data_IF_792481522678
#
_entry.id   IF_792481522678
#
_cell.length_a   1.000
_cell.length_b   1.000
_cell.length_c   1.000
_cell.angle_alpha   90.00
_cell.angle_beta   90.00
_cell.angle_gamma   90.00
#
_symmetry.space_group_name_H-M   'P 1'
#
loop_
_entity.id
_entity.type
_entity.pdbx_description
1 polymer ?
#
# COMPACT_ATOMS: atom_id res chain seq x y z
N UNK A 1 -23.24 1.93 -7.92
CA UNK A 1 -23.11 3.10 -9.39
C UNK A 1 -23.15 4.19 -8.96
N UNK A 2 -22.15 4.95 -9.02
CA UNK A 2 -22.62 6.73 -9.35
C UNK A 2 -22.60 6.90 -10.54
N UNK A 3 -23.67 7.60 -10.42
CA UNK A 3 -24.53 8.58 -12.16
C UNK A 3 -23.31 9.87 -12.53
N UNK A 4 -22.19 9.20 -13.14
CA UNK A 4 -21.25 10.59 -13.48
C UNK A 4 -22.33 11.22 -14.46
N UNK A 5 -22.20 12.26 -14.56
CA UNK A 5 -22.96 12.82 -15.63
C UNK A 5 -21.89 13.19 -16.40
N UNK A 6 -21.72 12.52 -17.57
CA UNK A 6 -21.02 12.99 -18.92
C UNK A 6 -21.15 14.32 -19.48
N UNK A 7 -20.56 15.28 -19.50
CA UNK A 7 -21.19 16.67 -20.25
C UNK A 7 -19.97 16.37 -21.12
N UNK A 8 -20.51 15.65 -22.47
CA UNK A 8 -19.58 15.77 -23.55
C UNK A 8 -20.00 16.85 -24.60
N UNK A 9 -18.47 17.97 -24.45
CA UNK A 9 -18.61 19.02 -25.06
C UNK A 9 -17.08 18.91 -26.60
N UNK A 10 -16.96 18.65 -27.49
CA UNK A 10 -16.32 18.37 -28.26
C UNK A 10 -15.09 19.73 -28.37
N UNK A 11 -13.90 18.96 -28.43
CA UNK A 11 -13.03 19.94 -28.51
C UNK A 11 -12.72 20.48 -29.98
N UNK A 12 -12.04 21.73 -29.33
CA UNK A 12 -10.97 22.96 -29.94
C UNK A 12 -9.81 23.65 -29.14
N UNK A 13 -8.58 23.19 -29.01
CA UNK A 13 -7.44 24.37 -28.94
C UNK A 13 -7.56 25.15 -29.33
N UNK A 14 -7.39 26.16 -28.59
CA UNK A 14 -7.01 27.35 -28.93
C UNK A 14 -6.69 28.26 -27.66
N UNK A 15 -5.46 28.81 -27.82
CA UNK A 15 -4.73 29.54 -27.43
C UNK A 15 -5.35 30.87 -27.22
N UNK A 16 -6.26 31.26 -26.93
CA UNK A 16 -6.44 32.66 -27.00
C UNK A 16 -5.97 33.66 -25.64
N UNK A 17 -5.00 34.49 -26.16
CA UNK A 17 -4.52 35.25 -26.32
C UNK A 17 -4.95 36.36 -25.60
N UNK A 18 -4.77 36.88 -23.93
CA UNK A 18 -5.34 38.13 -23.12
C UNK A 18 -5.76 38.82 -24.17
N UNK A 19 -6.51 38.97 -25.05
CA UNK A 19 -7.06 40.58 -25.26
C UNK A 19 -8.24 41.92 -24.74
N UNK A 20 -7.24 42.31 -23.93
CA UNK A 20 -8.09 43.33 -23.08
C UNK A 20 -8.71 43.86 -24.01
N UNK A 21 -10.00 43.77 -23.92
CA UNK A 21 -10.98 44.97 -24.88
C UNK A 21 -11.23 46.13 -23.34
N UNK A 22 -10.59 47.14 -23.82
CA UNK A 22 -11.31 48.27 -23.00
C UNK A 22 -11.83 48.75 -23.57
N UNK A 23 -12.94 48.51 -23.20
CA UNK A 23 -14.78 48.35 -23.70
C UNK A 23 -15.26 49.42 -23.08
N UNK A 24 -15.05 50.81 -23.45
CA UNK A 24 -15.66 52.05 -23.12
C UNK A 24 -17.10 51.93 -22.88
N UNK A 25 -17.76 51.72 -21.47
CA UNK A 25 -19.17 50.88 -20.83
C UNK A 25 -19.69 50.21 -19.99
N UNK A 26 -18.48 49.34 -19.36
CA UNK A 26 -18.81 48.41 -18.45
C UNK A 26 -19.15 49.30 -16.70
N UNK A 27 -20.00 49.14 -16.51
CA UNK A 27 -20.19 50.02 -15.20
C UNK A 27 -18.86 49.27 -13.77
N UNK A 28 -18.70 49.45 -12.72
CA UNK A 28 -17.81 48.80 -11.49
C UNK A 28 -18.22 47.51 -11.06
N UNK A 29 -19.21 47.28 -11.16
CA UNK A 29 -20.39 46.14 -10.81
C UNK A 29 -20.03 44.56 -11.92
N UNK A 30 -20.13 45.10 -13.63
CA UNK A 30 -19.99 44.11 -14.54
C UNK A 30 -18.89 43.97 -14.29
N UNK A 31 -17.32 44.72 -14.38
CA UNK A 31 -16.12 44.45 -14.06
C UNK A 31 -15.80 43.32 -12.97
N UNK A 32 -16.09 43.77 -11.54
CA UNK A 32 -16.00 43.13 -10.87
C UNK A 32 -16.64 41.48 -10.95
N UNK A 33 -17.82 41.58 -11.37
CA UNK A 33 -18.73 40.19 -11.64
C UNK A 33 -17.20 39.55 -13.07
N UNK A 34 -17.08 40.31 -13.71
CA UNK A 34 -16.34 39.46 -14.92
C UNK A 34 -14.85 39.33 -14.22
N UNK A 35 -14.37 39.67 -13.26
CA UNK A 35 -12.65 39.19 -12.54
C UNK A 35 -13.13 38.05 -11.62
N UNK A 36 -14.59 37.58 -11.03
CA UNK A 36 -14.92 36.33 -10.48
C UNK A 36 -14.62 35.65 -11.43
N UNK A 37 -15.51 35.87 -12.42
CA UNK A 37 -15.86 34.84 -13.51
C UNK A 37 -14.81 34.24 -14.23
N UNK A 38 -13.63 35.38 -14.75
CA UNK A 38 -12.49 34.65 -15.23
C UNK A 38 -11.46 33.99 -13.72
N UNK A 39 -11.52 34.29 -12.70
CA UNK A 39 -11.11 33.79 -11.62
C UNK A 39 -11.16 32.44 -11.26
N UNK A 40 -12.61 31.90 -11.67
CA UNK A 40 -13.37 30.73 -11.59
C UNK A 40 -13.19 29.88 -12.62
N UNK A 41 -13.09 30.59 -13.89
CA UNK A 41 -12.30 29.79 -14.83
C UNK A 41 -10.81 29.44 -14.57
N UNK A 42 -10.02 30.10 -14.09
CA UNK A 42 -8.80 30.02 -13.84
C UNK A 42 -8.50 29.00 -12.62
N UNK A 43 -9.47 28.57 -12.03
CA UNK A 43 -9.56 27.96 -10.98
C UNK A 43 -9.79 26.30 -11.22
N UNK A 44 -10.79 26.31 -12.55
CA UNK A 44 -11.02 24.84 -13.47
C UNK A 44 -9.65 24.32 -14.25
N UNK A 45 -9.36 25.86 -15.01
CA UNK A 45 -8.16 25.27 -16.08
C UNK A 45 -6.59 24.97 -14.59
N UNK A 46 -6.30 25.35 -13.88
CA UNK A 46 -5.37 24.88 -13.06
C UNK A 46 -5.64 23.62 -12.63
N UNK A 47 -6.78 23.36 -12.21
CA UNK A 47 -7.16 21.74 -11.83
C UNK A 47 -6.99 20.86 -13.28
N UNK A 48 -7.32 21.41 -14.09
CA UNK A 48 -6.77 20.53 -15.18
C UNK A 48 -5.01 20.54 -15.33
N UNK A 49 -4.71 21.14 -15.65
CA UNK A 49 -3.10 21.57 -15.60
C UNK A 49 -2.74 20.40 -14.29
N UNK A 50 -3.31 20.40 -12.69
CA UNK A 50 -2.96 19.56 -11.72
C UNK A 50 -3.46 18.22 -12.37
N UNK A 51 -4.33 17.71 -13.00
CA UNK A 51 -4.91 16.51 -13.22
C UNK A 51 -3.58 15.72 -14.04
N UNK A 52 -3.87 16.41 -15.45
CA UNK A 52 -2.67 16.21 -16.14
C UNK A 52 -0.84 15.70 -15.43
N UNK A 53 -0.28 16.40 -14.40
CA UNK A 53 0.91 16.17 -13.47
C UNK A 53 0.71 14.86 -12.85
N UNK A 54 -0.51 14.63 -11.82
CA UNK A 54 -1.18 13.43 -11.11
C UNK A 54 -1.49 12.49 -12.17
N UNK A 55 -1.83 12.62 -13.46
CA UNK A 55 -2.10 11.22 -14.12
C UNK A 55 -0.61 10.85 -14.58
N UNK A 56 0.18 11.57 -14.78
CA UNK A 56 1.52 11.41 -15.53
C UNK A 56 2.12 10.60 -14.65
N UNK A 57 2.17 10.92 -13.51
CA UNK A 57 2.84 10.56 -11.86
C UNK A 57 2.06 9.02 -11.33
N UNK A 58 0.52 8.99 -11.82
CA UNK A 58 0.21 7.53 -11.36
C UNK A 58 0.53 6.41 -12.81
N UNK A 59 0.62 7.13 -14.05
CA UNK A 59 0.91 6.07 -15.21
C UNK A 59 2.49 5.86 -14.69
N UNK A 60 3.37 6.52 -14.10
CA UNK A 60 5.01 6.09 -13.58
C UNK A 60 4.57 4.66 -12.70
N UNK A 61 4.02 4.64 -11.67
CA UNK A 61 3.53 3.74 -10.35
C UNK A 61 2.85 2.77 -11.53
N UNK A 62 1.84 2.68 -12.53
CA UNK A 62 1.16 2.05 -13.17
C UNK A 62 1.97 0.91 -13.96
N UNK A 63 3.08 1.87 -14.08
CA UNK A 63 4.31 1.07 -15.23
C UNK A 63 5.18 0.02 -14.34
N UNK A 64 5.35 0.22 -12.88
CA UNK A 64 5.88 -0.85 -12.16
C UNK A 64 5.47 -2.01 -12.04
N UNK A 65 6.44 -3.47 -12.62
CA UNK A 65 6.15 -4.31 -12.88
C UNK A 65 6.57 -5.63 -12.03
N UNK A 66 6.71 -4.82 -10.52
CA UNK A 66 6.96 -5.27 -9.40
C UNK A 66 5.37 -5.76 -8.87
N UNK A 67 5.17 -7.13 -8.17
CA UNK A 67 4.06 -7.65 -7.34
C UNK A 67 3.60 -6.88 -6.56
N UNK A 68 1.99 -6.36 -5.56
CA UNK A 68 1.54 -5.97 -4.67
C UNK A 68 1.22 -6.60 -3.76
N UNK A 69 0.95 -6.08 -2.58
CA UNK A 69 0.53 -6.69 -1.85
C UNK A 69 -1.31 -7.50 -2.42
N UNK A 70 -1.72 -6.00 -2.51
CA UNK A 70 -3.06 -5.94 -3.04
C UNK A 70 -2.86 -6.04 -4.44
N UNK A 71 -3.57 -7.14 -4.65
CA UNK A 71 -3.47 -7.07 -6.33
C UNK A 71 -5.15 -6.56 -6.89
N UNK A 72 -5.37 -5.77 -6.29
CA UNK A 72 -6.99 -5.18 -6.80
C UNK A 72 -6.58 -3.58 -6.89
N UNK A 73 -5.15 -2.98 -6.33
CA UNK A 73 -4.88 -2.02 -6.46
C UNK A 73 -4.17 -1.36 -8.19
N UNK A 74 -3.73 -2.35 -8.88
CA UNK A 74 -3.28 -1.81 -9.81
C UNK A 74 -4.56 -1.79 -10.92
N UNK A 75 -4.91 -2.44 -11.16
CA UNK A 75 -6.45 -2.56 -11.73
C UNK A 75 -7.46 -1.29 -11.26
N UNK A 76 -7.17 -0.86 -9.87
CA UNK A 76 -8.49 0.44 -9.64
C UNK A 76 -7.33 1.48 -9.75
N UNK A 77 -6.14 1.65 -9.61
CA UNK A 77 -4.96 2.46 -10.60
C UNK A 77 -5.65 3.04 -11.85
N UNK A 78 -5.65 2.15 -12.49
CA UNK A 78 -6.18 2.24 -14.55
C UNK A 78 -7.46 2.78 -14.63
N UNK A 79 -8.03 2.47 -13.61
CA UNK A 79 -9.53 2.79 -13.60
C UNK A 79 -10.01 4.55 -13.69
N UNK A 80 -8.68 4.85 -12.16
CA UNK A 80 -8.83 6.33 -11.70
C UNK A 80 -8.21 7.11 -12.94
N UNK A 81 -6.91 6.76 -13.01
CA UNK A 81 -6.29 7.14 -14.54
C UNK A 81 -6.95 7.35 -15.27
N UNK A 82 -7.78 6.46 -16.21
CA UNK A 82 -8.60 6.54 -17.05
C UNK A 82 -10.18 7.87 -17.14
N UNK A 83 -10.49 7.34 -15.79
CA UNK A 83 -11.27 8.63 -15.41
C UNK A 83 -10.89 9.85 -15.42
N UNK A 84 -9.81 10.35 -14.83
CA UNK A 84 -9.16 11.50 -14.33
C UNK A 84 -8.79 12.49 -16.17
N UNK A 85 -8.35 11.12 -17.15
CA UNK A 85 -8.15 11.77 -18.18
C UNK A 85 -9.59 11.92 -18.95
N UNK A 86 -10.42 11.46 -18.58
CA UNK A 86 -12.28 11.68 -19.10
C UNK A 86 -12.46 13.37 -18.39
N UNK A 87 -11.77 13.78 -17.79
CA UNK A 87 -11.85 14.98 -17.12
C UNK A 87 -11.94 16.69 -18.25
N UNK A 88 -13.02 17.33 -18.51
CA UNK A 88 -12.78 17.83 -19.24
C UNK A 88 -13.46 19.42 -19.30
N UNK A 89 -12.66 20.04 -19.86
CA UNK A 89 -13.60 21.99 -19.53
C UNK A 89 -13.00 22.60 -20.37
N UNK A 90 -14.00 23.25 -21.47
CA UNK A 90 -13.77 24.25 -22.11
C UNK A 90 -14.29 25.80 -21.46
N UNK A 91 -13.66 26.57 -21.33
CA UNK A 91 -13.65 27.53 -21.21
C UNK A 91 -14.59 28.63 -21.72
N UNK A 92 -15.64 28.81 -21.15
CA UNK A 92 -16.59 29.78 -21.76
C UNK A 92 -16.22 31.29 -22.03
N UNK A 93 -17.04 31.99 -22.60
CA UNK A 93 -16.51 33.37 -22.95
C UNK A 93 -17.46 34.07 -21.96
N UNK A 94 -17.32 35.10 -21.00
CA UNK A 94 -17.85 35.99 -20.14
C UNK A 94 -18.93 36.18 -20.50
N UNK A 95 -20.41 36.24 -20.65
CA UNK A 95 -21.36 37.14 -20.87
C UNK A 95 -21.17 38.81 -20.40
N UNK A 96 -22.10 39.86 -21.34
CA UNK A 96 -22.00 41.32 -20.64
C UNK A 96 -22.53 41.60 -20.13
N UNK A 97 -23.84 41.07 -19.75
CA UNK A 97 -24.59 41.64 -18.28
C UNK A 97 -24.23 40.93 -17.85
N UNK A 98 -24.63 41.90 -16.32
CA UNK A 98 -23.75 41.75 -14.75
C UNK A 98 -24.87 40.44 -14.66
N UNK A 99 -26.03 40.16 -14.28
CA UNK A 99 -27.12 39.12 -14.12
C UNK A 99 -26.31 37.70 -14.75
N UNK A 100 -26.06 37.46 -16.24
CA UNK A 100 -25.75 36.60 -16.91
C UNK A 100 -24.27 36.55 -16.49
N UNK A 101 -23.52 37.44 -16.49
CA UNK A 101 -22.16 37.09 -16.29
C UNK A 101 -22.61 36.60 -14.17
N UNK A 102 -23.11 36.90 -12.92
CA UNK A 102 -23.56 36.08 -12.30
C UNK A 102 -24.16 34.74 -11.96
N UNK A 103 -25.03 34.26 -13.19
CA UNK A 103 -25.41 33.02 -13.11
C UNK A 103 -23.97 32.28 -13.71
N UNK A 104 -23.54 32.56 -15.02
CA UNK A 104 -22.39 31.86 -15.98
C UNK A 104 -21.45 31.35 -14.04
N UNK A 105 -20.94 32.43 -13.00
CA UNK A 105 -20.13 31.88 -12.17
C UNK A 105 -20.51 30.97 -11.32
N UNK A 106 -21.82 30.75 -11.57
CA UNK A 106 -22.54 30.05 -10.61
C UNK A 106 -21.91 29.18 -10.84
N UNK A 107 -22.54 28.93 -11.99
CA UNK A 107 -22.51 27.11 -12.59
C UNK A 107 -20.80 26.82 -12.67
N UNK A 108 -19.87 27.93 -12.91
CA UNK A 108 -18.52 27.17 -12.99
C UNK A 108 -18.29 26.83 -11.22
N UNK A 109 -18.63 27.59 -10.01
CA UNK A 109 -18.30 27.12 -9.05
C UNK A 109 -19.20 25.38 -8.76
N UNK A 110 -20.00 25.11 -9.66
CA UNK A 110 -20.43 24.05 -9.31
C UNK A 110 -19.60 23.04 -10.27
N UNK A 111 -18.37 23.27 -10.74
CA UNK A 111 -17.53 22.29 -11.68
C UNK A 111 -15.95 22.30 -10.31
N UNK A 112 -15.64 21.30 -10.07
CA UNK A 112 -14.74 20.83 -8.61
C UNK A 112 -14.42 19.89 -9.07
N UNK A 113 -13.12 19.15 -9.88
CA UNK A 113 -12.54 17.93 -10.12
C UNK A 113 -11.59 17.68 -8.67
N UNK A 114 -11.60 18.49 -7.72
CA UNK A 114 -10.71 18.29 -6.07
C UNK A 114 -10.51 16.92 -5.74
N UNK A 115 -12.31 16.43 -5.94
CA UNK A 115 -12.29 15.32 -5.23
C UNK A 115 -11.95 13.64 -6.19
N UNK A 116 -11.90 14.23 -7.24
CA UNK A 116 -11.42 13.16 -8.42
C UNK A 116 -9.90 12.69 -8.20
N UNK A 117 -9.11 14.17 -8.39
CA UNK A 117 -7.84 13.86 -8.08
C UNK A 117 -7.14 13.67 -7.07
N UNK A 118 -8.13 14.03 -5.56
CA UNK A 118 -7.59 13.27 -4.67
C UNK A 118 -7.81 11.29 -4.46
N UNK A 119 -8.85 11.11 -5.08
CA UNK A 119 -9.08 9.67 -5.27
C UNK A 119 -7.78 8.81 -6.32
N UNK A 120 -7.56 9.73 -7.37
CA UNK A 120 -6.64 9.17 -8.17
C UNK A 120 -5.32 8.76 -7.35
N UNK A 121 -4.69 9.79 -6.92
CA UNK A 121 -3.16 10.67 -6.31
C UNK A 121 -3.50 9.00 -5.02
N UNK A 122 -4.40 9.13 -4.23
CA UNK A 122 -4.89 7.83 -3.19
C UNK A 122 -4.56 6.65 -3.51
N UNK A 123 -5.15 5.99 -4.30
CA UNK A 123 -5.03 4.82 -5.27
C UNK A 123 -3.48 4.62 -5.78
N UNK A 124 -3.16 5.85 -6.48
CA UNK A 124 -1.67 5.52 -6.60
C UNK A 124 -0.38 5.27 -5.33
N UNK A 125 -0.70 6.23 -4.15
CA UNK A 125 -0.15 5.96 -3.53
C UNK A 125 -0.53 4.80 -2.38
N UNK A 126 -1.52 4.43 -2.43
CA UNK A 126 -1.74 3.20 -1.79
C UNK A 126 -1.24 1.95 -2.51
N UNK A 127 -1.10 1.80 -4.29
CA UNK A 127 -0.31 0.95 -4.98
C UNK A 127 1.10 1.14 -4.29
N UNK A 128 1.87 1.88 -4.72
CA UNK A 128 3.02 2.48 -4.78
C UNK A 128 3.97 1.83 -2.90
N UNK A 129 3.13 2.16 -2.30
CA UNK A 129 2.93 1.39 -0.71
C UNK A 129 2.86 0.18 -0.87
N UNK A 130 1.59 -0.63 -1.12
CA UNK A 130 1.48 -2.14 -1.80
C UNK A 130 3.12 -2.49 -2.23
N UNK A 131 3.31 -2.36 -3.31
CA UNK A 131 4.51 -3.03 -4.02
C UNK A 131 5.37 -2.72 -3.09
N UNK A 132 5.91 -1.66 -2.37
CA UNK A 132 7.19 -1.30 -1.40
C UNK A 132 7.31 -2.84 0.07
N UNK A 133 5.68 -3.06 0.48
CA UNK A 133 5.46 -3.67 1.46
C UNK A 133 5.65 -5.07 0.73
N UNK A 134 5.44 -5.24 -0.02
CA UNK A 134 5.32 -6.84 -0.89
C UNK A 134 6.49 -7.46 -0.93
N UNK A 135 8.02 -6.14 -1.54
CA UNK A 135 9.23 -6.25 -1.47
C UNK A 135 9.60 -6.91 -0.09
N UNK A 136 9.15 -6.09 0.61
CA UNK A 136 9.63 -6.59 2.54
C UNK A 136 9.57 -7.84 2.32
N UNK A 137 8.53 -8.61 1.64
CA UNK A 137 8.17 -9.74 2.46
C UNK A 137 8.58 -10.88 0.95
N UNK A 138 9.32 -10.48 0.07
CA UNK A 138 9.94 -11.54 -0.63
C UNK A 138 11.39 -12.00 -0.66
N UNK A 139 10.83 -12.79 -0.20
CA UNK A 139 12.66 -13.54 0.04
C UNK A 139 13.20 -13.41 1.08
N UNK A 140 12.75 -12.45 2.00
CA UNK A 140 13.13 -11.39 2.97
C UNK A 140 14.30 -12.21 3.92
N UNK A 141 15.42 -11.56 4.19
CA UNK A 141 16.69 -12.50 5.13
C UNK A 141 16.35 -12.50 6.45
N UNK A 142 16.74 -13.93 6.53
CA UNK A 142 16.77 -14.37 7.96
C UNK A 142 16.37 -13.48 9.11
N UNK A 143 17.99 -12.22 8.85
CA UNK A 143 18.30 -11.17 9.55
C UNK A 143 17.02 -10.17 9.97
N UNK A 144 16.17 -9.75 8.94
CA UNK A 144 14.85 -9.04 8.62
C UNK A 144 13.79 -9.99 9.61
N UNK A 145 13.46 -10.88 9.37
CA UNK A 145 12.53 -11.49 10.47
C UNK A 145 13.18 -11.52 11.70
N UNK A 146 14.12 -11.89 12.38
CA UNK A 146 14.41 -11.75 13.53
C UNK A 146 14.09 -10.26 14.26
N UNK A 147 14.85 -9.36 13.41
CA UNK A 147 14.36 -7.89 13.70
C UNK A 147 13.40 -7.53 13.98
N UNK A 148 12.41 -7.80 13.06
CA UNK A 148 10.82 -7.44 13.01
C UNK A 148 9.95 -8.14 14.37
N UNK A 149 10.67 -9.36 14.85
CA UNK A 149 9.71 -10.23 15.65
C UNK A 149 10.07 -9.76 16.71
N UNK A 150 11.87 -9.04 17.03
CA UNK A 150 12.46 -8.63 18.39
C UNK A 150 11.61 -7.76 19.00
N UNK A 151 10.70 -6.74 17.90
CA UNK A 151 10.01 -5.40 18.30
C UNK A 151 8.81 -5.77 19.14
N UNK A 152 7.92 -7.19 19.14
CA UNK A 152 6.85 -7.38 18.62
C UNK A 152 6.16 -7.33 20.62
N UNK A 153 5.36 -7.18 20.79
CA UNK A 153 5.08 -7.12 22.39
C UNK A 153 4.84 -9.04 22.53
N UNK A 154 4.81 -9.18 23.85
CA UNK A 154 4.74 -10.52 24.10
C UNK A 154 5.40 -11.63 23.05
N UNK A 155 6.57 -11.10 22.62
CA UNK A 155 7.75 -11.85 21.89
C UNK A 155 8.74 -11.90 22.92
N UNK A 156 8.75 -12.70 23.89
CA UNK A 156 10.20 -12.70 24.87
C UNK A 156 11.85 -13.03 23.88
N UNK A 157 11.60 -14.58 23.27
CA UNK A 157 13.27 -14.78 22.43
C UNK A 157 12.75 -14.87 21.25
N UNK A 158 13.44 -14.90 20.32
CA UNK A 158 13.46 -15.06 18.72
C UNK A 158 14.95 -16.08 18.92
N UNK A 159 14.88 -17.40 17.39
CA UNK A 159 15.54 -18.09 17.39
C UNK A 159 16.03 -18.46 16.01
N UNK A 160 16.53 -18.27 15.16
CA UNK A 160 17.17 -19.03 13.82
C UNK A 160 17.35 -20.55 13.59
N UNK A 161 16.61 -20.88 12.79
CA UNK A 161 17.05 -22.13 12.12
C UNK A 161 18.10 -22.72 11.75
N UNK A 162 19.14 -23.45 12.00
CA UNK A 162 20.47 -23.78 11.10
C UNK A 162 20.47 -25.02 10.44
N UNK A 163 21.69 -25.33 9.23
CA UNK A 163 21.44 -26.76 8.77
C UNK A 163 21.63 -27.73 10.05
N UNK A 164 22.69 -27.41 11.03
CA UNK A 164 23.13 -28.05 12.25
C UNK A 164 21.71 -28.65 13.46
N UNK A 165 20.93 -27.81 13.39
CA UNK A 165 19.52 -27.40 14.19
C UNK A 165 18.20 -26.82 13.71
N UNK A 166 18.00 -28.23 12.93
CA UNK A 166 16.67 -27.78 12.24
C UNK A 166 15.47 -29.39 12.04
N UNK A 167 14.87 -29.07 13.57
CA UNK A 167 14.13 -29.80 14.17
C UNK A 167 13.01 -30.75 12.20
N UNK A 168 13.00 -29.67 11.58
CA UNK A 168 12.02 -30.03 10.32
C UNK A 168 13.03 -30.89 9.15
N UNK A 169 14.06 -30.42 9.08
CA UNK A 169 15.14 -31.05 8.58
C UNK A 169 14.95 -30.57 7.06
N UNK A 170 14.36 -29.18 6.94
CA UNK A 170 13.73 -28.75 5.21
C UNK A 170 14.55 -27.38 5.27
N UNK A 171 15.51 -27.16 6.06
CA UNK A 171 16.38 -25.47 5.44
C UNK A 171 16.85 -26.20 4.34
N UNK A 172 16.89 -25.00 3.15
CA UNK A 172 17.43 -25.01 2.07
C UNK A 172 17.37 -26.17 1.19
N UNK A 173 16.40 -26.98 1.75
CA UNK A 173 15.94 -28.32 0.35
C UNK A 173 14.86 -27.58 -0.46
N UNK A 174 14.73 -28.54 -1.65
CA UNK A 174 14.24 -28.43 -2.66
C UNK A 174 12.24 -28.53 -1.97
N UNK A 175 11.76 -27.45 -1.98
CA UNK A 175 10.10 -27.08 -1.61
C UNK A 175 10.23 -26.94 -0.20
N UNK A 176 11.61 -26.55 0.71
CA UNK A 176 11.68 -25.97 1.95
C UNK A 176 11.29 -24.78 2.08
N UNK A 177 11.79 -24.48 3.41
CA UNK A 177 11.74 -22.79 4.08
C UNK A 177 13.74 -22.70 3.41
N UNK A 178 13.58 -21.19 3.18
CA UNK A 178 14.90 -20.38 3.20
C UNK A 178 15.81 -19.76 4.30
N UNK A 179 14.50 -19.45 5.20
CA UNK A 179 14.34 -19.39 6.52
C UNK A 179 13.44 -19.74 7.62
N UNK A 180 13.60 -20.27 8.48
CA UNK A 180 12.36 -20.49 9.63
C UNK A 180 13.22 -19.83 11.24
N UNK A 181 11.99 -18.64 11.90
CA UNK A 181 12.50 -18.51 12.55
C UNK A 181 11.90 -18.57 13.81
N UNK A 182 11.79 -19.13 14.81
CA UNK A 182 11.09 -19.47 16.07
C UNK A 182 10.93 -18.79 17.01
N UNK A 183 9.55 -18.41 17.95
CA UNK A 183 9.77 -17.10 18.71
C UNK A 183 9.13 -17.93 20.19
N UNK A 184 9.46 -17.30 21.06
CA UNK A 184 8.66 -17.50 22.30
C UNK A 184 7.66 -16.68 22.60
N UNK A 185 6.84 -16.76 23.73
CA UNK A 185 5.67 -16.01 24.30
C UNK A 185 5.66 -15.68 25.39
N UNK A 186 5.31 -14.69 26.25
CA UNK A 186 4.85 -14.74 27.30
C UNK A 186 3.52 -14.95 27.54
N UNK A 187 2.70 -15.17 26.90
CA UNK A 187 1.50 -15.62 26.63
C UNK A 187 1.03 -17.32 26.58
N UNK A 188 2.14 -17.83 26.91
CA UNK A 188 2.28 -19.42 26.98
C UNK A 188 2.51 -19.73 27.79
N UNK A 189 1.58 -20.40 28.52
CA UNK A 189 1.92 -21.00 30.11
C UNK A 189 2.01 -22.96 30.56
N UNK A 190 2.81 -23.05 29.88
CA UNK A 190 3.29 -24.33 29.51
C UNK A 190 4.41 -24.73 30.32
N UNK A 191 4.49 -25.51 31.42
CA UNK A 191 5.70 -25.80 32.09
C UNK A 191 6.27 -27.10 31.53
N UNK A 192 5.87 -27.99 30.46
CA UNK A 192 6.48 -28.96 29.79
C UNK A 192 7.08 -28.33 29.04
N UNK A 193 7.35 -27.12 28.31
CA UNK A 193 7.81 -26.40 26.61
C UNK A 193 9.44 -26.59 27.07
N UNK A 194 10.30 -26.86 26.34
CA UNK A 194 11.61 -27.17 26.33
C UNK A 194 12.25 -25.98 26.37
N UNK A 195 12.66 -25.32 27.29
CA UNK A 195 13.67 -23.96 27.36
C UNK A 195 14.66 -23.65 26.31
N UNK A 196 14.85 -24.45 25.29
CA UNK A 196 15.48 -23.79 23.84
C UNK A 196 14.06 -23.73 23.12
N UNK A 197 14.14 -22.47 22.40
CA UNK A 197 13.20 -22.13 21.03
C UNK A 197 12.62 -22.82 20.01
N UNK A 198 13.92 -23.35 19.96
CA UNK A 198 13.87 -24.10 18.38
C UNK A 198 13.30 -25.55 18.47
N UNK A 199 13.77 -26.49 19.85
CA UNK A 199 13.14 -27.58 20.01
C UNK A 199 11.51 -26.95 20.53
N UNK A 200 11.42 -26.19 21.53
CA UNK A 200 10.19 -25.88 21.80
C UNK A 200 9.15 -25.39 20.66
N UNK A 201 9.41 -25.14 19.36
CA UNK A 201 8.83 -25.30 18.20
C UNK A 201 8.04 -24.24 17.99
N UNK A 202 6.85 -24.16 17.36
CA UNK A 202 5.75 -23.75 17.19
C UNK A 202 4.90 -23.48 18.78
N UNK A 203 5.07 -24.52 19.40
CA UNK A 203 4.37 -24.57 20.94
C UNK A 203 4.74 -23.40 22.26
N UNK A 204 5.73 -22.99 21.36
CA UNK A 204 6.59 -21.99 22.75
C UNK A 204 5.83 -20.75 22.30
N UNK A 205 5.15 -20.83 20.81
CA UNK A 205 4.69 -19.37 20.93
C UNK A 205 4.09 -19.05 19.09
N UNK A 206 5.63 -19.55 18.36
CA UNK A 206 4.75 -19.41 17.05
C UNK A 206 6.58 -19.46 15.82
N UNK A 207 6.39 -19.10 14.76
CA UNK A 207 7.58 -18.99 14.25
C UNK A 207 6.93 -18.96 12.43
N UNK A 208 8.22 -17.91 11.48
CA UNK A 208 7.68 -17.23 10.37
C UNK A 208 8.85 -18.77 9.59
N UNK A 209 8.52 -19.37 8.81
CA UNK A 209 8.99 -19.76 7.65
C UNK A 209 8.92 -18.92 6.52
N UNK A 210 10.32 -18.45 5.32
CA UNK A 210 10.57 -18.23 4.62
C UNK A 210 10.68 -19.17 3.42
N UNK A 211 9.91 -18.75 1.94
CA UNK A 211 9.64 -19.72 0.91
C UNK A 211 10.55 -18.54 0.04
N UNK A 212 11.18 -19.61 -1.16
CA UNK A 212 11.48 -19.13 -2.63
C UNK A 212 10.34 -17.92 -3.43
N UNK A 213 9.19 -18.85 -3.45
CA UNK A 213 8.13 -17.97 -4.05
C UNK A 213 6.87 -17.74 -2.96
N UNK A 214 5.69 -17.37 -3.19
CA UNK A 214 4.72 -17.17 -2.63
C UNK A 214 3.65 -18.70 -2.91
N UNK A 215 3.86 -18.76 -4.25
CA UNK A 215 3.28 -20.48 -4.20
C UNK A 215 3.73 -22.29 -3.44
N UNK A 216 4.86 -21.42 -3.02
CA UNK A 216 5.37 -22.23 -2.17
C UNK A 216 5.01 -22.22 -0.92
N UNK A 217 5.06 -20.90 -0.34
CA UNK A 217 4.30 -20.75 0.98
C UNK A 217 2.87 -21.28 1.46
N UNK A 218 2.29 -20.55 0.29
CA UNK A 218 0.72 -20.88 0.08
C UNK A 218 0.78 -22.44 0.28
N UNK A 219 1.52 -23.50 -0.93
CA UNK A 219 1.54 -24.80 -0.42
C UNK A 219 1.28 -25.57 1.08
N UNK A 220 2.64 -24.97 1.80
CA UNK A 220 2.78 -24.98 3.09
C UNK A 220 1.46 -24.56 3.88
N UNK A 221 1.02 -23.17 3.49
CA UNK A 221 -0.25 -22.95 4.51
C UNK A 221 -1.36 -23.98 4.48
N UNK A 222 -1.91 -24.81 2.84
CA UNK A 222 -2.58 -25.25 2.61
C UNK A 222 -2.07 -26.70 3.04
N UNK A 223 -1.28 -27.24 3.45
CA UNK A 223 -0.96 -27.95 4.21
C UNK A 223 -1.42 -28.39 5.51
N UNK A 224 -1.08 -27.13 5.81
CA UNK A 224 -1.33 -27.29 7.08
C UNK A 224 -2.59 -27.33 7.77
N UNK A 225 -3.07 -26.10 6.78
CA UNK A 225 -5.02 -26.21 6.79
C UNK A 225 -6.01 -27.53 7.04
N UNK A 226 -5.11 -28.50 6.08
CA UNK A 226 -5.96 -30.20 6.71
C UNK A 226 -5.75 -30.34 7.68
N UNK A 227 -5.37 -30.20 8.80
CA UNK A 227 -5.01 -30.12 10.22
C UNK A 227 -6.21 -29.49 10.76
N UNK A 228 -6.88 -28.25 10.67
CA UNK A 228 -7.30 -27.21 11.52
C UNK A 228 -8.69 -28.00 12.35
N UNK A 229 -8.62 -27.71 13.33
CA UNK A 229 -9.95 -28.76 13.99
C UNK A 229 -9.68 -29.64 14.10
N UNK A 230 -8.64 -29.98 13.71
CA UNK A 230 -8.22 -31.59 14.62
C UNK A 230 -6.78 -31.44 15.97
N UNK A 231 -6.88 -32.60 16.19
CA UNK A 231 -6.14 -32.65 17.22
C UNK A 231 -4.43 -32.78 16.83
N UNK A 232 -4.16 -32.33 15.92
CA UNK A 232 -2.85 -32.04 15.19
C UNK A 232 -2.85 -30.24 14.75
N UNK A 233 -3.62 -29.47 15.18
CA UNK A 233 -3.94 -28.51 14.49
C UNK A 233 -2.74 -27.25 15.38
N UNK A 234 -2.34 -26.58 14.72
CA UNK A 234 -0.99 -25.50 15.08
C UNK A 234 -1.18 -24.53 15.27
N UNK A 235 -2.33 -23.81 15.74
CA UNK A 235 -2.72 -22.63 15.86
C UNK A 235 -3.31 -21.76 14.43
N UNK A 236 -3.11 -20.44 14.38
CA UNK A 236 -3.65 -19.44 13.39
C UNK A 236 -1.93 -20.18 12.19
N UNK A 237 -2.35 -20.03 10.72
CA UNK A 237 -1.36 -19.46 10.21
C UNK A 237 -1.89 -19.13 8.67
N UNK A 238 -1.11 -18.00 8.26
CA UNK A 238 -1.33 -16.74 7.65
C UNK A 238 -0.16 -16.30 6.10
N UNK A 239 0.06 -16.58 5.43
CA UNK A 239 0.75 -15.98 4.00
C UNK A 239 0.70 -14.56 3.82
N UNK A 240 2.13 -14.07 3.62
CA UNK A 240 1.96 -12.95 3.26
C UNK A 240 3.05 -12.66 3.01
N UNK A 241 3.21 -12.32 1.28
CA UNK A 241 4.39 -12.46 0.32
C UNK A 241 5.09 -14.15 -0.06
N UNK A 242 6.09 -14.23 0.87
CA UNK A 242 6.56 -15.12 0.43
C UNK A 242 7.22 -16.51 2.13
N UNK A 243 6.08 -14.94 3.15
CA UNK A 243 6.22 -15.65 4.57
C UNK A 243 5.38 -16.60 5.40
N UNK A 244 4.99 -17.71 5.25
CA UNK A 244 4.59 -18.22 6.17
C UNK A 244 4.38 -18.09 8.02
N UNK A 245 3.41 -17.34 7.88
CA UNK A 245 3.32 -16.54 9.76
C UNK A 245 2.82 -17.96 9.90
N UNK A 246 3.04 -18.44 11.66
CA UNK A 246 2.17 -19.50 12.13
C UNK A 246 2.21 -19.30 13.77
N UNK A 247 1.08 -19.40 14.71
CA UNK A 247 1.20 -19.24 16.13
C UNK A 247 1.16 -20.60 16.79
N UNK A 248 1.60 -20.56 17.81
CA UNK A 248 0.94 -21.49 18.76
C UNK A 248 -0.50 -22.32 19.15
N UNK A 249 -0.98 -23.53 19.24
CA UNK A 249 -2.27 -23.60 19.53
C UNK A 249 -2.60 -23.66 21.24
N UNK A 250 -1.49 -23.33 21.92
CA UNK A 250 -1.01 -22.72 22.90
C UNK A 250 -1.60 -21.64 23.54
N UNK A 251 -1.81 -20.71 22.21
CA UNK A 251 -2.78 -19.52 22.60
C UNK A 251 -4.14 -19.39 22.37
N UNK A 252 -4.88 -18.40 22.95
CA UNK A 252 -6.30 -18.74 22.63
C UNK A 252 -6.57 -17.84 21.64
N UNK A 253 -7.58 -18.01 20.51
CA UNK A 253 -8.20 -17.87 19.42
C UNK A 253 -7.56 -16.35 19.24
N UNK A 254 -7.97 -15.59 19.55
CA UNK A 254 -8.12 -14.11 20.24
C UNK A 254 -5.99 -13.67 20.26
N UNK A 255 -5.50 -13.88 21.18
CA UNK A 255 -4.44 -13.93 21.20
C UNK A 255 -3.50 -14.42 19.53
N UNK A 256 -3.81 -15.39 19.04
CA UNK A 256 -3.32 -16.12 17.96
C UNK A 256 -3.38 -15.02 16.77
N UNK A 257 -4.83 -14.39 16.67
CA UNK A 257 -5.14 -13.21 15.28
C UNK A 257 -4.40 -11.90 15.72
N UNK A 258 -4.32 -11.62 17.12
CA UNK A 258 -3.34 -10.60 17.40
C UNK A 258 -1.93 -10.76 17.30
N UNK A 259 -1.46 -11.82 18.01
CA UNK A 259 0.05 -12.13 17.12
C UNK A 259 0.12 -12.21 15.77
N UNK A 260 -0.62 -13.30 15.23
CA UNK A 260 -0.42 -12.91 13.37
C UNK A 260 0.17 -11.44 12.85
N UNK A 261 -1.24 -11.18 13.34
CA UNK A 261 -1.45 -9.48 12.53
C UNK A 261 -0.28 -9.07 12.78
N UNK A 262 0.29 -8.64 14.12
CA UNK A 262 0.96 -7.87 14.81
C UNK A 262 2.67 -8.42 14.32
N UNK A 263 2.75 -9.78 13.71
CA UNK A 263 3.89 -10.05 13.04
C UNK A 263 3.80 -9.87 11.37
N UNK A 264 2.74 -9.70 10.80
CA UNK A 264 2.19 -9.28 8.94
C UNK A 264 2.80 -7.82 9.39
N UNK A 265 2.23 -7.01 10.44
CA UNK A 265 2.39 -5.56 10.22
C UNK A 265 3.84 -4.98 10.45
N UNK A 266 4.56 -5.94 11.61
CA UNK A 266 6.17 -5.54 11.88
C UNK A 266 7.08 -6.02 10.46
N UNK A 267 6.66 -7.40 9.38
CA UNK A 267 6.86 -7.30 8.28
C UNK A 267 6.92 -6.78 7.56
N UNK A 268 5.57 -5.85 7.21
CA UNK A 268 5.44 -5.16 6.32
C UNK A 268 5.31 -3.58 6.31
N UNK A 269 6.12 -3.02 7.37
CA UNK A 269 6.06 -2.00 7.82
C UNK A 269 7.70 -1.68 7.46
N UNK A 270 7.51 -0.26 6.93
CA UNK A 270 8.07 0.05 5.56
C UNK A 270 9.56 0.72 6.68
N UNK A 271 9.50 0.75 7.70
CA UNK A 271 10.43 2.20 8.90
C UNK A 271 11.31 0.81 8.88
N UNK A 272 10.98 -0.67 9.04
CA UNK A 272 12.16 -1.58 9.64
C UNK A 272 12.68 -1.92 8.34
N UNK A 273 12.72 -1.49 6.94
CA UNK A 273 13.36 -1.95 5.64
C UNK A 273 14.70 -0.76 6.14
N UNK A 274 14.93 0.36 6.75
CA UNK A 274 16.11 1.12 7.21
C UNK A 274 17.14 0.25 7.92
N UNK A 275 16.59 -0.43 8.67
CA UNK A 275 17.45 -1.22 9.71
C UNK A 275 18.51 -1.82 9.42
N UNK A 276 18.34 -3.16 8.12
CA UNK A 276 18.69 -4.17 7.90
C UNK A 276 20.09 -3.52 6.81
N UNK A 277 20.06 -2.29 6.24
CA UNK A 277 20.83 -1.57 5.59
C UNK A 277 22.41 -1.19 6.45
N UNK A 278 21.66 -0.50 7.30
CA UNK A 278 22.43 -0.29 8.41
C UNK A 278 23.95 -1.08 9.35
N UNK A 279 23.44 -2.41 9.25
CA UNK A 279 24.41 -3.78 9.83
C UNK A 279 25.27 -3.91 8.50
N UNK A 280 25.17 -3.92 7.32
CA UNK A 280 25.92 -4.57 6.51
C UNK A 280 27.25 -3.87 6.52
N UNK A 281 26.96 -2.57 6.12
CA UNK A 281 27.98 -1.60 5.98
C UNK A 281 29.37 -1.55 7.16
N UNK A 282 28.54 -1.81 8.44
CA UNK A 282 29.98 -2.46 9.72
C UNK A 282 30.64 -3.06 9.61
N UNK A 283 30.39 -4.35 8.62
CA UNK A 283 31.09 -4.92 9.10
C UNK A 283 32.83 -5.35 7.95
N UNK A 284 32.41 -4.37 6.63
CA UNK A 284 33.83 -4.79 6.16
C UNK A 284 34.88 -3.71 6.68
N UNK A 285 34.72 -3.42 7.69
CA UNK A 285 35.39 -2.00 7.95
C UNK A 285 36.44 -2.28 9.03
N UNK A 286 36.80 -3.81 9.34
CA UNK A 286 37.16 -4.01 10.61
C UNK A 286 38.41 -5.22 10.55
N UNK A 287 38.46 -5.63 9.05
CA UNK A 287 39.98 -6.50 8.46
C UNK A 287 40.61 -5.49 7.38
N UNK A 288 41.48 -4.81 8.30
CA UNK A 288 42.80 -4.53 7.36
C UNK A 288 43.59 -4.08 8.58
#
# INVERSE_FOLDING_TARGET
>A
MRNKVILIFTTVLIFAAMLMVTGCGQTEEEKAATDEFNKEVARIEAQLEQRDKDVASAEEVYAIEKPALDDKLKPALQTEITEAKALEFEAPKAPRKLEEITAATDELKKIDFTKDLEELNKVKDDLDISIKKCELVTAPKESYVVNCLKGIKNIDGVAAVTEDHDPNGNLNKEGGYTAQVYFSSSLVDDPYLDSDIIEAGTDGGGSVEVYKTPEEAKKREEYLATFDGGVLASGSHAVVGTCLVRTSNNLTATQQKDMEKAIIDALTNLDNAKTDDSKDETKESTDN
#
